data_IF_645354227858
#
_entry.id   IF_645354227858
#
_cell.length_a   1.000
_cell.length_b   1.000
_cell.length_c   1.000
_cell.angle_alpha   90.00
_cell.angle_beta   90.00
_cell.angle_gamma   90.00
#
_symmetry.space_group_name_H-M   'P 1'
#
loop_
_entity.id
_entity.type
_entity.pdbx_description
1 polymer ?
#
# COMPACT_ATOMS: atom_id res chain seq x y z
N UNK A 1 20.79 74.30 80.87
CA UNK A 1 21.14 76.02 79.70
C UNK A 1 22.27 74.67 78.69
N UNK A 2 22.16 74.45 77.44
CA UNK A 2 22.70 75.02 76.76
C UNK A 2 24.22 75.26 76.29
N UNK A 3 24.49 74.70 75.73
CA UNK A 3 24.27 74.16 73.51
C UNK A 3 25.57 73.84 72.88
N UNK A 4 25.57 72.73 72.21
CA UNK A 4 26.30 72.10 71.11
C UNK A 4 27.64 72.50 70.82
N UNK A 5 28.64 71.34 70.34
CA UNK A 5 28.69 71.47 68.72
C UNK A 5 29.78 70.04 69.00
N UNK A 6 28.65 68.94 67.70
CA UNK A 6 29.26 68.70 66.06
C UNK A 6 30.63 68.36 65.70
N UNK A 7 30.56 67.45 65.33
CA UNK A 7 31.04 67.32 64.20
C UNK A 7 32.68 65.94 63.98
N UNK A 8 32.09 64.66 63.04
CA UNK A 8 32.48 63.96 62.07
C UNK A 8 33.95 62.81 62.27
N UNK A 9 33.58 61.72 61.43
CA UNK A 9 34.19 60.73 60.72
C UNK A 9 34.02 59.38 60.61
N UNK A 10 33.08 58.96 59.37
CA UNK A 10 33.12 58.43 58.52
C UNK A 10 34.44 57.22 58.67
N UNK A 11 33.61 55.83 58.85
CA UNK A 11 34.07 54.74 58.01
C UNK A 11 33.37 54.09 57.34
N UNK A 12 33.71 53.56 55.55
CA UNK A 12 33.03 53.13 54.71
C UNK A 12 33.43 51.48 55.20
N UNK A 13 32.68 50.54 55.07
CA UNK A 13 32.36 48.97 54.97
C UNK A 13 31.46 48.36 53.63
N UNK A 14 32.75 47.29 52.80
CA UNK A 14 32.19 47.44 51.89
C UNK A 14 31.37 45.62 52.28
N UNK A 15 29.77 45.60 51.58
CA UNK A 15 29.02 44.70 51.55
C UNK A 15 29.37 43.97 50.17
N UNK A 16 30.13 42.69 50.96
CA UNK A 16 29.70 41.63 49.32
C UNK A 16 28.82 41.12 49.40
N UNK A 17 27.81 41.29 48.01
CA UNK A 17 26.27 40.34 47.87
C UNK A 17 26.71 38.86 47.76
N UNK A 18 26.19 38.15 48.70
CA UNK A 18 25.85 36.49 48.46
C UNK A 18 24.81 36.32 47.21
N UNK A 19 25.12 36.26 46.20
CA UNK A 19 23.80 36.02 45.10
C UNK A 19 24.04 34.76 45.28
N UNK A 20 22.85 33.76 45.96
CA UNK A 20 22.50 32.48 46.09
C UNK A 20 22.39 31.81 44.44
N UNK A 21 22.79 31.24 43.43
CA UNK A 21 22.24 30.13 42.72
C UNK A 21 21.16 29.45 43.55
N UNK A 22 20.36 29.38 42.52
CA UNK A 22 19.22 28.73 43.35
C UNK A 22 19.53 27.10 42.24
N UNK A 23 20.45 26.12 42.44
CA UNK A 23 20.81 24.52 42.02
C UNK A 23 19.08 24.15 41.58
N UNK A 24 18.43 24.39 40.43
CA UNK A 24 17.46 23.53 40.30
C UNK A 24 17.99 21.89 40.88
N UNK A 25 17.81 21.37 41.77
CA UNK A 25 18.07 20.23 42.03
C UNK A 25 16.99 19.35 41.25
N UNK A 26 17.37 18.20 40.55
CA UNK A 26 16.61 17.67 39.47
C UNK A 26 15.41 16.66 40.46
N UNK A 27 14.16 16.88 40.34
CA UNK A 27 13.44 15.76 41.72
C UNK A 27 13.66 14.47 41.28
N UNK A 28 13.49 13.96 42.48
CA UNK A 28 13.83 12.64 42.88
C UNK A 28 13.12 11.72 42.35
N UNK A 29 13.61 10.64 41.35
CA UNK A 29 12.38 9.16 40.57
C UNK A 29 12.00 8.82 41.50
N UNK A 30 10.74 8.44 42.05
CA UNK A 30 10.16 7.85 42.15
C UNK A 30 9.57 6.73 41.59
N UNK A 31 10.20 5.24 42.55
CA UNK A 31 8.84 4.03 42.03
C UNK A 31 7.27 3.80 43.13
N UNK A 32 6.67 4.20 42.29
CA UNK A 32 5.00 3.56 42.66
C UNK A 32 4.40 2.53 42.10
N UNK A 33 4.36 1.29 42.90
CA UNK A 33 3.70 0.22 42.44
C UNK A 33 2.30 0.27 43.05
N UNK A 34 1.53 -0.10 42.38
CA UNK A 34 -0.18 0.01 42.40
C UNK A 34 -0.70 -1.03 41.72
N UNK A 35 -1.07 -1.42 42.77
CA UNK A 35 -2.16 -2.52 43.02
C UNK A 35 -3.63 -3.07 41.84
N UNK A 36 -3.10 -3.65 41.14
CA UNK A 36 -4.08 -4.32 39.77
C UNK A 36 -4.74 -5.24 39.66
N UNK A 37 -6.37 -5.72 39.95
CA UNK A 37 -6.67 -6.83 39.44
C UNK A 37 -6.16 -7.73 37.97
N UNK A 38 -7.11 -8.71 37.87
CA UNK A 38 -6.67 -9.41 36.24
C UNK A 38 -7.56 -8.18 35.61
N UNK A 39 -6.71 -8.66 34.05
CA UNK A 39 -7.24 -7.87 32.96
C UNK A 39 -6.80 -8.01 32.09
N UNK A 40 -7.63 -7.90 30.89
CA UNK A 40 -7.06 -8.40 29.64
C UNK A 40 -7.14 -7.30 28.34
N UNK A 41 -7.40 -5.71 28.78
CA UNK A 41 -7.15 -5.11 27.41
C UNK A 41 -6.42 -3.85 28.62
N UNK A 42 -5.68 -3.33 27.74
CA UNK A 42 -5.21 -1.61 28.00
C UNK A 42 -5.54 -0.90 27.27
N UNK A 43 -6.56 0.75 28.00
CA UNK A 43 -6.61 1.57 27.40
C UNK A 43 -5.47 2.57 27.85
N UNK A 44 -4.67 3.35 26.99
CA UNK A 44 -3.43 4.36 27.45
C UNK A 44 -3.58 5.68 26.82
N UNK A 45 -3.76 6.83 27.60
CA UNK A 45 -4.22 7.94 27.45
C UNK A 45 -3.34 8.77 27.77
N UNK A 46 -1.94 8.75 27.65
CA UNK A 46 -0.94 9.37 28.84
C UNK A 46 0.46 9.73 27.72
N UNK A 47 0.87 10.79 27.86
CA UNK A 47 2.04 11.11 27.27
C UNK A 47 3.57 10.64 27.26
N UNK A 48 3.10 9.45 28.46
CA UNK A 48 4.23 8.71 28.48
C UNK A 48 4.93 7.46 28.16
N UNK A 49 6.08 7.18 28.25
CA UNK A 49 6.35 6.19 27.52
C UNK A 49 5.57 4.60 28.50
N UNK A 50 5.22 3.73 27.70
CA UNK A 50 4.75 2.48 28.08
C UNK A 50 5.57 1.24 27.77
N UNK A 51 5.88 0.46 28.58
CA UNK A 51 6.21 -0.96 28.51
C UNK A 51 5.36 -1.42 29.21
N UNK A 52 4.61 -3.11 28.11
CA UNK A 52 4.01 -3.86 28.32
C UNK A 52 4.83 -4.94 28.08
N UNK A 53 4.82 -6.09 29.08
CA UNK A 53 5.40 -7.70 29.34
C UNK A 53 3.97 -8.66 29.46
N UNK A 54 3.56 -8.98 28.41
CA UNK A 54 2.16 -9.93 28.08
C UNK A 54 2.65 -11.28 28.51
N UNK A 55 3.76 -11.64 29.46
CA UNK A 55 4.00 -12.29 30.19
C UNK A 55 4.00 -12.22 31.90
N UNK A 56 3.84 -13.39 32.93
CA UNK A 56 3.97 -13.17 34.58
C UNK A 56 3.55 -13.07 34.71
N UNK A 57 3.02 -12.55 36.21
CA UNK A 57 1.87 -12.18 37.01
C UNK A 57 1.87 -10.54 36.89
N UNK A 58 0.47 -10.38 36.97
CA UNK A 58 -0.46 -9.10 36.84
C UNK A 58 0.40 -8.14 37.61
N UNK A 59 0.91 -6.82 37.46
CA UNK A 59 1.37 -6.04 38.09
C UNK A 59 1.48 -3.97 37.06
N UNK A 60 1.49 -3.35 37.83
CA UNK A 60 1.76 -1.97 37.65
C UNK A 60 2.64 -1.31 38.71
N UNK A 61 3.89 -0.77 37.41
CA UNK A 61 4.44 0.37 38.14
C UNK A 61 4.64 1.22 37.44
N UNK A 62 4.79 2.35 37.86
CA UNK A 62 5.05 3.95 37.09
C UNK A 62 6.59 4.41 38.15
N UNK A 63 7.30 4.84 37.24
CA UNK A 63 8.19 5.38 37.41
C UNK A 63 8.76 7.13 37.26
N UNK A 64 9.36 7.58 37.57
CA UNK A 64 9.16 9.27 37.41
C UNK A 64 8.88 10.57 38.40
N UNK A 65 9.05 11.55 38.21
CA UNK A 65 9.25 12.55 39.53
C UNK A 65 7.43 12.34 40.05
N UNK A 66 7.05 12.81 41.26
CA UNK A 66 6.46 12.27 42.17
C UNK A 66 4.96 13.13 41.61
N UNK A 67 5.37 14.50 41.20
CA UNK A 67 4.56 15.22 41.24
C UNK A 67 3.58 15.31 39.28
N UNK A 68 4.21 14.20 38.82
CA UNK A 68 3.90 13.48 37.11
C UNK A 68 3.14 12.35 37.58
N UNK A 69 3.32 11.48 38.60
CA UNK A 69 2.91 10.39 38.89
C UNK A 69 1.49 10.42 39.51
N UNK A 70 1.30 11.41 40.62
CA UNK A 70 0.26 11.85 41.05
C UNK A 70 -0.87 12.30 40.21
N UNK A 71 -0.43 12.75 38.80
CA UNK A 71 -1.49 13.03 37.78
C UNK A 71 -2.34 12.17 36.94
N UNK A 72 -1.24 10.67 37.04
CA UNK A 72 -1.91 9.33 36.42
C UNK A 72 -3.09 8.78 37.73
N UNK A 73 -4.27 8.75 36.49
CA UNK A 73 -5.21 8.00 36.88
C UNK A 73 -5.25 6.40 36.44
N UNK A 74 -5.02 5.21 37.61
CA UNK A 74 -4.93 4.17 36.51
C UNK A 74 -6.27 3.28 37.58
N UNK A 75 -7.23 3.02 36.76
CA UNK A 75 -8.31 2.19 37.13
C UNK A 75 -8.66 0.97 36.22
N UNK A 76 -9.18 0.11 36.73
CA UNK A 76 -9.78 -1.26 36.38
C UNK A 76 -11.22 -0.88 35.89
N UNK A 77 -11.71 -1.01 34.47
CA UNK A 77 -13.01 -0.71 34.57
C UNK A 77 -13.59 -1.92 33.52
N UNK A 78 -14.26 -3.14 33.75
CA UNK A 78 -14.62 -4.06 33.42
C UNK A 78 -13.48 -4.93 33.60
N UNK A 79 -12.73 -5.61 32.42
CA UNK A 79 -11.61 -6.54 31.99
C UNK A 79 -10.30 -5.72 31.10
N UNK A 80 -10.27 -3.94 31.13
CA UNK A 80 -9.53 -2.93 30.79
C UNK A 80 -9.08 -2.25 32.02
N UNK A 81 -7.52 -2.22 31.89
CA UNK A 81 -6.97 -1.21 33.22
C UNK A 81 -6.80 0.06 32.09
N UNK A 82 -7.89 1.11 32.31
CA UNK A 82 -7.86 2.35 32.01
C UNK A 82 -6.65 3.37 32.15
N UNK A 83 -5.52 3.86 31.55
CA UNK A 83 -4.12 4.85 32.43
C UNK A 83 -4.61 5.75 31.63
N UNK A 84 -4.81 7.40 32.59
CA UNK A 84 -5.17 8.47 31.83
C UNK A 84 -4.68 9.83 32.81
N UNK A 85 -4.50 11.09 31.98
CA UNK A 85 -4.39 12.03 33.16
C UNK A 85 -5.59 12.33 33.46
N UNK A 86 -5.32 12.83 35.09
CA UNK A 86 -6.59 12.99 36.18
C UNK A 86 -6.99 14.53 35.39
N UNK A 87 -6.50 15.20 34.94
CA UNK A 87 -7.10 16.88 34.55
C UNK A 87 -7.18 16.82 33.19
N UNK A 88 -8.53 17.31 33.38
CA UNK A 88 -9.23 18.30 31.87
C UNK A 88 -8.97 19.62 31.87
N UNK A 89 -7.94 20.33 32.78
CA UNK A 89 -7.79 21.77 32.72
C UNK A 89 -6.58 22.06 32.52
N UNK A 90 -6.06 22.98 31.91
CA UNK A 90 -4.78 24.10 31.24
C UNK A 90 -3.74 23.24 30.47
N UNK A 91 -3.64 23.02 28.86
CA UNK A 91 -3.12 22.71 28.45
C UNK A 91 -1.94 23.99 28.67
N UNK A 92 -0.65 23.90 29.07
CA UNK A 92 -0.53 25.25 29.87
C UNK A 92 1.19 25.16 28.60
N UNK A 93 0.89 25.98 27.20
CA UNK A 93 2.25 26.36 26.05
C UNK A 93 3.83 26.54 26.76
N UNK A 94 3.96 25.88 27.43
CA UNK A 94 5.05 26.21 27.85
C UNK A 94 6.69 25.44 27.17
N UNK A 95 7.20 25.76 25.62
CA UNK A 95 7.74 24.97 25.20
C UNK A 95 9.02 24.60 25.75
N UNK A 96 8.97 23.71 26.44
CA UNK A 96 10.86 23.39 27.52
C UNK A 96 11.55 22.95 26.97
N UNK A 97 12.66 24.09 26.08
CA UNK A 97 13.84 23.36 25.40
C UNK A 97 14.69 22.90 26.76
N UNK A 98 14.53 21.39 26.51
CA UNK A 98 15.72 20.89 27.41
C UNK A 98 14.61 19.41 28.14
N UNK A 99 14.68 18.55 27.16
CA UNK A 99 13.87 17.39 28.31
C UNK A 99 15.51 16.84 28.97
N UNK A 100 15.43 16.75 30.38
CA UNK A 100 16.59 15.80 30.92
C UNK A 100 15.93 14.49 31.20
N UNK A 101 16.65 13.58 31.21
CA UNK A 101 16.48 11.84 31.18
C UNK A 101 15.48 11.73 32.69
N UNK A 102 15.65 12.45 33.54
CA UNK A 102 14.97 13.07 34.94
C UNK A 102 13.12 13.16 34.78
N UNK A 103 13.21 13.73 34.00
CA UNK A 103 11.63 14.35 33.78
C UNK A 103 10.83 13.09 32.86
N UNK A 104 11.35 12.10 32.68
CA UNK A 104 10.63 10.61 31.81
C UNK A 104 9.79 9.87 32.78
N UNK A 105 8.25 9.95 32.85
CA UNK A 105 7.65 8.94 33.62
C UNK A 105 7.29 7.53 32.23
N UNK A 106 8.12 6.12 33.37
CA UNK A 106 8.01 5.25 32.40
C UNK A 106 6.76 4.78 33.24
N UNK A 107 5.60 3.60 32.56
CA UNK A 107 4.89 3.16 33.08
C UNK A 107 4.94 1.76 32.91
N UNK A 108 5.22 0.80 33.51
CA UNK A 108 5.34 -0.55 33.18
C UNK A 108 4.51 -1.18 33.31
N UNK A 109 3.54 -2.20 33.03
CA UNK A 109 2.91 -2.93 33.17
C UNK A 109 2.94 -4.55 32.39
N UNK A 110 2.32 -5.59 33.56
CA UNK A 110 2.35 -7.39 33.00
C UNK A 110 0.66 -7.53 33.24
N UNK A 111 1.00 -8.28 31.61
CA UNK A 111 -0.48 -8.48 31.59
C UNK A 111 -0.76 -9.99 30.66
N UNK A 112 -0.46 -11.25 31.25
CA UNK A 112 0.01 -12.23 30.63
C UNK A 112 -1.58 -12.92 29.62
N UNK A 113 -2.62 -12.11 29.82
CA UNK A 113 -3.44 -12.21 28.58
C UNK A 113 -4.41 -11.22 27.80
N UNK A 114 -2.82 -10.54 27.32
CA UNK A 114 -3.63 -9.57 26.69
C UNK A 114 -3.93 -9.66 25.55
N UNK A 115 -5.53 -9.15 24.99
CA UNK A 115 -6.07 -9.37 24.01
C UNK A 115 -6.51 -7.78 23.24
N UNK A 116 -6.35 -6.88 24.14
CA UNK A 116 -6.65 -5.67 23.46
C UNK A 116 -5.78 -4.35 24.07
N UNK A 117 -5.13 -3.72 23.20
CA UNK A 117 -4.35 -2.37 23.36
C UNK A 117 -4.84 -1.28 22.28
N UNK A 118 -5.72 -0.01 23.43
CA UNK A 118 -5.95 1.39 22.94
C UNK A 118 -4.90 2.22 23.45
N UNK A 119 -4.32 3.39 22.66
CA UNK A 119 -3.72 4.08 22.45
C UNK A 119 -4.36 5.53 21.87
N UNK A 120 -4.06 5.96 22.68
CA UNK A 120 -5.09 7.80 22.67
C UNK A 120 -4.21 8.93 23.07
N UNK A 121 -3.40 8.46 23.50
CA UNK A 121 -2.14 9.52 24.19
C UNK A 121 -0.56 9.29 22.99
N UNK A 122 0.16 10.74 23.42
CA UNK A 122 1.14 10.75 22.52
C UNK A 122 2.53 9.92 22.86
N UNK A 123 2.37 9.41 24.01
CA UNK A 123 3.73 7.95 24.58
C UNK A 123 3.48 6.69 23.46
N UNK A 124 4.80 6.76 23.58
CA UNK A 124 5.68 5.35 22.92
C UNK A 124 5.04 4.36 23.41
N UNK A 125 4.45 2.67 22.83
CA UNK A 125 4.52 2.12 23.93
C UNK A 125 5.23 0.75 23.07
N UNK A 126 5.77 -0.02 23.98
CA UNK A 126 6.87 -1.52 23.71
C UNK A 126 5.99 -2.52 24.32
N UNK A 127 5.40 -3.08 23.38
CA UNK A 127 4.76 -4.34 24.11
C UNK A 127 5.56 -5.77 23.72
N UNK A 128 6.05 -6.38 24.61
CA UNK A 128 6.87 -7.35 24.97
C UNK A 128 6.34 -8.86 24.70
N UNK A 129 6.80 -10.06 24.12
CA UNK A 129 6.25 -11.40 24.57
C UNK A 129 5.03 -11.53 24.28
N UNK A 130 4.17 -10.84 23.23
CA UNK A 130 2.87 -11.65 23.15
C UNK A 130 2.56 -12.92 22.89
N UNK A 131 1.69 -13.57 23.49
CA UNK A 131 1.38 -14.61 22.64
C UNK A 131 -0.23 -14.84 23.45
N UNK A 132 -0.98 -15.33 22.36
CA UNK A 132 -2.20 -15.17 22.04
C UNK A 132 -2.98 -15.34 20.81
N UNK A 133 -4.52 -16.40 21.07
CA UNK A 133 -5.35 -16.30 19.45
C UNK A 133 -5.64 -15.02 18.96
N UNK A 134 -5.88 -14.49 19.41
CA UNK A 134 -6.32 -12.75 18.93
C UNK A 134 -5.84 -11.48 19.35
N UNK A 135 -5.62 -10.86 19.15
CA UNK A 135 -5.12 -8.91 19.86
C UNK A 135 -5.59 -8.04 18.49
N UNK A 136 -6.16 -7.34 19.20
CA UNK A 136 -6.42 -6.24 18.90
C UNK A 136 -5.71 -4.28 18.92
N UNK A 137 -5.39 -3.73 18.14
CA UNK A 137 -4.56 -2.75 18.52
C UNK A 137 -6.03 -2.08 17.67
N UNK A 138 -5.74 -0.54 18.68
CA UNK A 138 -6.47 0.80 18.20
C UNK A 138 -5.55 1.87 18.38
N UNK A 139 -4.72 2.54 17.56
CA UNK A 139 -4.16 3.89 17.76
C UNK A 139 -4.91 4.95 17.27
N UNK A 140 -4.62 5.68 17.82
CA UNK A 140 -5.66 7.15 17.39
C UNK A 140 -4.45 8.15 17.82
N UNK A 141 -3.51 8.21 18.76
CA UNK A 141 -2.27 9.22 18.69
C UNK A 141 -1.37 9.34 18.02
N UNK A 142 -0.46 10.16 18.34
CA UNK A 142 0.53 10.27 17.47
C UNK A 142 2.03 9.81 18.33
N UNK A 143 1.56 8.68 19.25
CA UNK A 143 3.07 7.81 19.34
C UNK A 143 3.04 6.62 18.77
N UNK A 144 4.20 5.98 19.13
CA UNK A 144 4.77 4.96 18.42
C UNK A 144 4.77 3.82 19.03
N UNK A 145 4.10 2.42 18.03
CA UNK A 145 3.86 1.34 18.91
C UNK A 145 5.16 0.39 18.51
N UNK A 146 5.60 -0.11 19.18
CA UNK A 146 6.43 -1.56 18.73
C UNK A 146 5.33 -2.62 19.71
N UNK A 147 5.76 -3.58 18.66
CA UNK A 147 4.73 -5.58 19.08
C UNK A 147 5.82 -6.41 18.75
N UNK A 148 5.87 -7.21 19.95
CA UNK A 148 6.77 -8.79 19.52
C UNK A 148 6.01 -9.59 20.56
N UNK A 149 6.19 -11.23 19.75
CA UNK A 149 5.89 -12.03 20.28
C UNK A 149 4.91 -12.74 19.03
N UNK A 150 4.22 -13.64 18.93
CA UNK A 150 3.22 -14.43 18.30
C UNK A 150 1.90 -14.67 18.85
N UNK A 151 1.19 -13.82 17.46
CA UNK A 151 -0.63 -13.74 17.61
C UNK A 151 -1.29 -14.57 16.54
N UNK A 152 -2.01 -15.78 16.20
CA UNK A 152 -3.25 -16.20 15.19
C UNK A 152 -3.61 -15.22 14.30
N UNK A 153 -4.64 -14.37 15.45
CA UNK A 153 -5.47 -13.58 14.60
C UNK A 153 -5.13 -11.70 15.20
N UNK A 154 -4.34 -10.88 14.53
CA UNK A 154 -4.20 -9.20 14.52
C UNK A 154 -5.45 -9.18 13.97
N UNK A 155 -6.03 -7.94 14.85
CA UNK A 155 -6.93 -6.77 13.84
C UNK A 155 -6.24 -5.45 14.64
N UNK A 156 -5.85 -4.90 13.50
CA UNK A 156 -5.48 -3.44 13.45
C UNK A 156 -6.52 -2.22 13.12
N UNK A 157 -6.52 -1.14 14.03
CA UNK A 157 -6.80 -0.15 13.50
C UNK A 157 -6.45 1.07 14.01
N UNK A 158 -5.57 1.83 12.60
CA UNK A 158 -5.03 3.37 13.09
C UNK A 158 -5.26 4.41 12.54
N UNK A 159 -5.51 5.05 12.92
CA UNK A 159 -6.18 6.26 12.78
C UNK A 159 -5.03 7.79 13.39
N UNK A 160 -3.99 7.56 14.17
CA UNK A 160 -3.05 8.27 14.56
C UNK A 160 -2.23 8.60 13.56
N UNK A 161 -1.18 9.39 14.00
CA UNK A 161 0.26 9.76 13.34
C UNK A 161 1.33 9.14 13.75
N UNK A 162 1.33 8.56 14.70
CA UNK A 162 2.89 7.47 15.50
C UNK A 162 2.77 6.12 14.07
N UNK A 163 4.05 5.70 14.28
CA UNK A 163 4.32 4.68 13.71
C UNK A 163 4.06 3.32 14.03
N UNK A 164 3.15 2.24 13.54
CA UNK A 164 3.48 0.75 14.28
C UNK A 164 4.24 -0.55 13.66
N UNK A 165 5.27 -0.93 14.58
CA UNK A 165 6.11 -1.91 14.14
C UNK A 165 5.86 -2.87 14.54
N UNK A 166 5.32 -4.24 13.49
CA UNK A 166 4.80 -5.02 14.22
C UNK A 166 5.69 -6.04 13.25
N UNK A 167 6.83 -5.77 12.70
CA UNK A 167 8.31 -6.78 12.36
C UNK A 167 8.93 -7.90 13.06
N UNK A 168 8.14 -7.84 14.20
CA UNK A 168 8.58 -8.42 15.53
C UNK A 168 7.80 -9.41 15.92
N UNK A 169 6.54 -9.41 15.43
CA UNK A 169 5.23 -9.83 15.70
C UNK A 169 4.76 -11.17 14.74
N UNK A 170 4.94 -12.21 14.90
CA UNK A 170 4.30 -13.73 14.03
C UNK A 170 3.14 -13.47 13.72
N UNK A 171 2.60 -13.34 12.78
CA UNK A 171 1.18 -13.53 12.71
C UNK A 171 0.59 -14.51 11.42
N UNK A 172 -0.61 -15.04 12.16
CA UNK A 172 -1.22 -16.19 11.14
C UNK A 172 -1.79 -15.21 10.07
N UNK A 173 -3.17 -14.50 10.93
CA UNK A 173 -4.27 -13.73 9.60
C UNK A 173 -4.17 -12.05 10.64
N UNK A 174 -3.92 -11.08 9.51
CA UNK A 174 -4.04 -9.91 9.68
C UNK A 174 -5.16 -9.35 9.04
N UNK A 175 -5.69 -8.51 9.98
CA UNK A 175 -6.93 -7.59 9.31
C UNK A 175 -6.36 -5.43 9.70
N UNK A 176 -5.39 -5.13 8.79
CA UNK A 176 -5.26 -3.78 9.41
C UNK A 176 -6.43 -2.56 8.30
N UNK A 177 -6.59 -1.84 9.29
CA UNK A 177 -7.82 -0.55 8.72
C UNK A 177 -6.26 0.57 9.12
N UNK A 178 -6.21 1.49 8.11
CA UNK A 178 -5.45 2.70 7.74
C UNK A 178 -5.99 3.97 7.42
N UNK A 179 -6.29 4.98 8.17
CA UNK A 179 -6.78 6.12 8.01
C UNK A 179 -6.26 7.33 8.42
N UNK A 180 -5.20 7.26 9.40
CA UNK A 180 -3.96 8.25 9.66
C UNK A 180 -3.19 8.52 8.83
N UNK A 181 -1.92 9.45 8.88
CA UNK A 181 -0.60 9.44 8.10
C UNK A 181 0.47 8.54 8.96
N UNK A 182 -0.07 7.59 9.84
CA UNK A 182 1.17 7.01 10.50
C UNK A 182 1.41 5.36 9.54
N UNK A 183 2.68 5.28 9.49
CA UNK A 183 3.15 4.05 8.40
C UNK A 183 2.96 2.85 9.76
N UNK A 184 3.03 1.76 8.80
CA UNK A 184 2.70 0.22 9.50
C UNK A 184 3.59 -0.68 9.18
N UNK A 185 4.20 -1.39 9.46
CA UNK A 185 5.76 -2.65 9.07
C UNK A 185 4.84 -3.99 10.01
N UNK A 186 5.18 -4.81 8.72
CA UNK A 186 4.48 -5.75 9.35
C UNK A 186 5.62 -6.86 8.48
N UNK A 187 5.47 -7.79 9.41
CA UNK A 187 6.98 -9.17 8.75
C UNK A 187 6.60 -10.65 9.32
N UNK A 188 6.73 -11.42 8.44
CA UNK A 188 6.59 -12.90 8.69
C UNK A 188 5.19 -13.26 8.98
N UNK A 189 4.30 -13.09 7.60
CA UNK A 189 2.41 -13.73 8.39
C UNK A 189 2.32 -14.93 7.02
N UNK A 190 1.83 -15.83 7.75
CA UNK A 190 1.86 -16.67 6.98
C UNK A 190 0.61 -17.41 6.70
N UNK A 191 -0.66 -16.76 6.79
CA UNK A 191 -1.94 -16.61 6.38
C UNK A 191 -2.90 -16.01 5.84
N UNK A 192 -3.62 -15.10 5.98
CA UNK A 192 -4.47 -14.25 5.38
C UNK A 192 -3.77 -12.66 5.40
N UNK A 193 -4.15 -11.87 4.66
CA UNK A 193 -3.58 -10.52 5.23
C UNK A 193 -5.09 -9.99 4.39
N UNK A 194 -5.71 -8.98 4.89
CA UNK A 194 -7.18 -8.06 4.85
C UNK A 194 -6.32 -6.81 4.95
N UNK A 195 -6.05 -6.04 4.16
CA UNK A 195 -5.51 -4.20 4.23
C UNK A 195 -6.80 -3.65 3.69
N UNK A 196 -7.35 -2.39 4.41
CA UNK A 196 -7.94 -1.43 3.77
C UNK A 196 -7.36 0.06 4.12
N UNK A 197 -6.73 0.88 3.27
CA UNK A 197 -5.90 2.30 3.46
C UNK A 197 -6.83 2.87 2.60
N UNK A 198 -6.99 4.22 3.66
CA UNK A 198 -8.04 5.54 3.29
C UNK A 198 -6.89 6.43 3.59
N UNK A 199 -5.93 6.22 4.69
CA UNK A 199 -4.88 7.44 5.07
C UNK A 199 -3.70 7.79 4.06
N UNK A 200 -2.66 8.82 4.43
CA UNK A 200 -1.95 8.90 3.56
C UNK A 200 -0.45 8.05 4.43
N UNK A 201 -0.72 7.16 5.32
CA UNK A 201 0.41 6.54 5.53
C UNK A 201 0.82 4.61 4.95
N UNK A 202 1.91 4.69 5.04
CA UNK A 202 2.59 3.87 3.95
C UNK A 202 2.40 2.24 4.92
N UNK A 203 2.23 1.27 3.93
CA UNK A 203 2.27 -0.03 4.65
C UNK A 203 3.52 -1.04 3.76
N UNK A 204 4.51 -1.10 4.87
CA UNK A 204 5.58 -2.16 4.71
C UNK A 204 5.35 -3.55 5.24
N UNK A 205 5.15 -4.34 4.42
CA UNK A 205 4.83 -5.71 4.43
C UNK A 205 5.79 -6.71 3.80
N UNK A 206 6.75 -7.39 4.95
CA UNK A 206 7.89 -8.25 4.44
C UNK A 206 7.65 -9.82 4.65
N UNK A 207 8.35 -10.67 3.77
CA UNK A 207 8.61 -12.38 4.55
C UNK A 207 7.14 -12.68 4.31
N UNK A 208 6.38 -12.51 3.94
CA UNK A 208 4.85 -12.91 3.66
C UNK A 208 5.10 -14.20 3.02
N UNK A 209 3.88 -15.31 3.78
CA UNK A 209 4.23 -16.55 2.95
C UNK A 209 2.41 -16.88 3.13
N UNK A 210 1.71 -16.18 2.24
CA UNK A 210 0.39 -15.90 2.65
C UNK A 210 -0.62 -16.81 1.81
N UNK A 211 -1.99 -17.09 2.26
CA UNK A 211 -3.01 -17.98 0.62
C UNK A 211 -3.26 -16.67 0.36
N UNK A 212 -4.15 -15.72 1.33
CA UNK A 212 -4.53 -14.40 0.31
C UNK A 212 -4.16 -13.29 0.63
N UNK A 213 -4.10 -12.20 -0.31
CA UNK A 213 -3.74 -10.83 0.73
C UNK A 213 -5.73 -10.37 -0.45
N UNK A 214 -5.88 -9.19 0.27
CA UNK A 214 -7.05 -8.56 0.11
C UNK A 214 -6.25 -6.85 0.35
N UNK A 215 -6.30 -6.00 -0.59
CA UNK A 215 -5.74 -5.09 -0.30
C UNK A 215 -6.35 -3.53 -1.23
N UNK A 216 -7.03 -2.59 -0.47
CA UNK A 216 -7.93 -1.91 -0.81
C UNK A 216 -7.01 -0.53 -0.33
N UNK A 217 -6.65 0.47 -1.23
CA UNK A 217 -6.07 1.09 -1.07
C UNK A 217 -6.86 2.60 -1.28
N UNK A 218 -7.50 3.21 -0.98
CA UNK A 218 -8.51 4.84 -1.14
C UNK A 218 -7.56 5.74 -1.31
N UNK A 219 -6.58 5.90 -0.31
CA UNK A 219 -6.06 7.17 0.13
C UNK A 219 -4.78 7.44 -1.03
N UNK A 220 -4.06 8.50 -0.74
CA UNK A 220 -2.35 8.60 -0.98
C UNK A 220 -0.85 7.99 -0.86
N UNK A 221 -1.53 7.23 0.05
CA UNK A 221 -0.57 6.01 0.68
C UNK A 221 -0.02 4.62 0.06
N UNK A 222 1.54 4.35 0.15
CA UNK A 222 1.46 3.32 -0.45
C UNK A 222 1.76 2.04 0.08
N UNK A 223 1.65 0.81 -0.53
CA UNK A 223 1.71 -0.32 0.12
C UNK A 223 2.75 -0.98 -0.58
N UNK A 224 3.84 -1.40 0.09
CA UNK A 224 5.08 -2.48 -0.30
C UNK A 224 5.36 -3.73 0.20
N UNK A 225 4.74 -4.41 -0.83
CA UNK A 225 4.86 -6.36 -0.22
C UNK A 225 5.54 -7.29 -0.86
N UNK A 226 6.18 -7.47 -0.29
CA UNK A 226 7.37 -8.64 -0.58
C UNK A 226 7.53 -10.28 -0.22
N UNK A 227 7.50 -11.23 -0.70
CA UNK A 227 7.10 -12.90 -0.31
C UNK A 227 6.78 -13.18 -1.30
N UNK A 228 5.54 -14.69 -0.68
CA UNK A 228 4.78 -15.21 -1.79
C UNK A 228 3.02 -15.35 -1.25
N UNK A 229 2.40 -15.04 -2.79
CA UNK A 229 0.84 -15.17 -2.03
C UNK A 229 0.70 -16.41 -2.73
N UNK A 230 -0.38 -17.02 -2.55
CA UNK A 230 -1.35 -18.01 -4.05
C UNK A 230 -2.43 -16.95 -4.46
N UNK A 231 -3.14 -16.26 -3.38
CA UNK A 231 -3.95 -15.47 -4.16
C UNK A 231 -4.40 -13.83 -3.87
N UNK A 232 -3.93 -13.07 -4.62
CA UNK A 232 -3.90 -11.26 -4.66
C UNK A 232 -5.10 -10.48 -5.13
N UNK A 233 -5.59 -10.08 -4.40
CA UNK A 233 -6.75 -8.95 -4.61
C UNK A 233 -5.87 -7.59 -4.59
N UNK A 234 -6.26 -6.75 -5.57
CA UNK A 234 -6.05 -5.32 -5.57
C UNK A 234 -7.12 -4.35 -5.83
N UNK A 235 -7.37 -3.69 -5.28
CA UNK A 235 -8.68 -2.48 -5.25
C UNK A 235 -7.85 -1.27 -4.99
N UNK A 236 -7.08 -0.28 -5.91
CA UNK A 236 -6.77 0.93 -5.77
C UNK A 236 -7.63 2.01 -6.71
N UNK A 237 -7.93 2.83 -5.51
CA UNK A 237 -8.84 3.95 -5.87
C UNK A 237 -8.04 5.58 -5.72
N UNK A 238 -7.05 5.22 -4.90
CA UNK A 238 -6.53 6.71 -4.65
C UNK A 238 -5.27 7.01 -5.07
N UNK A 239 -4.53 7.84 -5.19
CA UNK A 239 -3.20 8.19 -5.78
C UNK A 239 -1.60 7.31 -5.23
N UNK A 240 -1.90 6.31 -4.28
CA UNK A 240 -0.65 5.54 -3.62
C UNK A 240 -0.64 4.74 -4.59
N UNK A 241 0.64 3.88 -4.56
CA UNK A 241 1.12 2.91 -5.67
C UNK A 241 1.11 1.51 -4.74
N UNK A 242 0.46 0.60 -5.45
CA UNK A 242 1.00 -0.83 -4.92
C UNK A 242 2.23 -1.62 -5.45
N UNK A 243 3.26 -1.36 -4.75
CA UNK A 243 4.30 -2.39 -4.68
C UNK A 243 4.58 -3.95 -4.53
N UNK A 244 3.81 -4.66 -5.79
CA UNK A 244 4.10 -5.97 -5.70
C UNK A 244 5.10 -7.04 -6.13
N UNK A 245 5.65 -5.91 -7.08
CA UNK A 245 7.01 -6.79 -7.81
C UNK A 245 7.72 -8.08 -7.34
N UNK A 246 8.09 -7.60 -5.57
CA UNK A 246 8.89 -8.48 -5.11
C UNK A 246 7.97 -9.41 -4.36
N UNK A 247 6.89 -9.77 -4.63
CA UNK A 247 5.66 -10.52 -4.12
C UNK A 247 5.45 -11.77 -5.04
N UNK A 248 5.98 -12.82 -4.99
CA UNK A 248 5.32 -13.76 -5.92
C UNK A 248 3.87 -14.30 -6.41
N UNK A 249 3.37 -14.17 -6.68
CA UNK A 249 1.77 -14.65 -6.69
C UNK A 249 1.52 -15.60 -7.80
N UNK A 250 0.62 -16.59 -7.25
CA UNK A 250 0.11 -17.17 -8.28
C UNK A 250 -1.17 -17.07 -8.80
N UNK A 251 -2.30 -16.33 -8.24
CA UNK A 251 -3.62 -15.89 -8.97
C UNK A 251 -3.64 -14.44 -8.41
N UNK A 252 -3.82 -13.25 -9.42
CA UNK A 252 -4.17 -12.22 -9.28
C UNK A 252 -5.26 -11.42 -10.28
N UNK A 253 -6.29 -10.87 -9.23
CA UNK A 253 -7.10 -10.24 -9.65
C UNK A 253 -6.57 -8.68 -9.57
N UNK A 254 -6.49 -7.59 -9.99
CA UNK A 254 -5.85 -6.34 -9.67
C UNK A 254 -7.24 -5.06 -10.57
N UNK A 255 -7.84 -4.23 -9.72
CA UNK A 255 -8.39 -3.10 -10.40
C UNK A 255 -7.94 -1.84 -9.91
N UNK A 256 -8.07 -1.01 -10.90
CA UNK A 256 -7.03 0.37 -10.63
C UNK A 256 -8.57 1.31 -11.46
N UNK A 257 -9.20 2.13 -10.08
CA UNK A 257 -10.04 3.20 -10.45
C UNK A 257 -9.21 4.50 -10.35
N UNK A 258 -8.06 4.89 -9.66
CA UNK A 258 -7.64 6.21 -9.12
C UNK A 258 -6.02 6.52 -10.65
N UNK A 259 -5.73 7.09 -9.74
CA UNK A 259 -4.59 7.33 -10.77
C UNK A 259 -3.18 6.91 -10.47
N UNK A 260 -3.22 6.37 -9.29
CA UNK A 260 -2.18 5.14 -8.76
C UNK A 260 -1.58 3.98 -9.50
N UNK A 261 -0.43 3.65 -9.29
CA UNK A 261 0.15 2.62 -10.06
C UNK A 261 -0.14 1.38 -9.55
N UNK A 262 0.18 0.20 -9.85
CA UNK A 262 0.62 -1.05 -9.12
C UNK A 262 1.51 -2.07 -10.17
N UNK A 263 2.29 -2.70 -9.42
CA UNK A 263 2.85 -3.66 -9.50
C UNK A 263 2.73 -5.28 -9.26
N UNK A 264 2.23 -6.13 -10.01
CA UNK A 264 2.69 -7.32 -9.96
C UNK A 264 3.83 -8.33 -10.37
N UNK A 265 3.95 -9.48 -9.64
CA UNK A 265 4.85 -10.43 -9.74
C UNK A 265 4.73 -11.99 -9.80
N UNK A 266 5.27 -12.41 -10.36
CA UNK A 266 5.01 -14.38 -9.75
C UNK A 266 5.01 -15.21 -10.98
N UNK A 267 4.70 -16.50 -10.38
CA UNK A 267 4.50 -17.51 -11.96
C UNK A 267 2.55 -17.39 -11.69
N UNK A 268 2.15 -16.50 -12.63
CA UNK A 268 0.56 -16.05 -12.52
C UNK A 268 0.06 -17.28 -13.32
N UNK A 269 -0.75 -17.85 -12.59
CA UNK A 269 -1.33 -18.85 -13.58
C UNK A 269 -2.93 -18.53 -13.97
N UNK A 270 -3.08 -17.63 -13.49
CA UNK A 270 -4.84 -16.96 -13.30
C UNK A 270 -4.96 -15.34 -13.33
N UNK A 271 -5.00 -14.74 -14.17
CA UNK A 271 -5.14 -12.89 -14.06
C UNK A 271 -6.51 -12.33 -14.50
N UNK A 272 -6.75 -11.55 -13.78
CA UNK A 272 -8.33 -10.61 -14.01
C UNK A 272 -7.63 -9.43 -14.14
N UNK A 273 -7.44 -8.56 -15.42
CA UNK A 273 -6.80 -6.76 -14.63
C UNK A 273 -7.92 -6.17 -15.31
N UNK A 274 -8.51 -5.13 -14.89
CA UNK A 274 -9.48 -3.70 -14.88
C UNK A 274 -8.40 -2.82 -14.89
N UNK A 275 -8.43 -1.97 -15.67
CA UNK A 275 -7.72 -0.10 -15.47
C UNK A 275 -8.98 0.90 -15.91
N UNK A 276 -9.56 1.46 -15.10
CA UNK A 276 -10.48 2.38 -15.29
C UNK A 276 -10.20 3.80 -14.87
N UNK A 277 -8.92 3.62 -14.19
CA UNK A 277 -8.45 4.96 -13.80
C UNK A 277 -7.23 5.76 -14.94
N UNK A 278 -6.18 6.44 -14.50
CA UNK A 278 -5.23 7.01 -15.25
C UNK A 278 -3.91 6.52 -14.59
N UNK A 279 -4.24 5.72 -13.80
CA UNK A 279 -2.59 4.72 -13.40
C UNK A 279 -2.50 3.75 -13.87
N UNK A 280 -1.12 3.15 -14.45
CA UNK A 280 -0.50 2.23 -14.54
C UNK A 280 -0.48 0.56 -14.16
N UNK A 281 -1.13 -0.35 -14.88
CA UNK A 281 -0.80 -1.33 -14.07
C UNK A 281 0.07 -2.28 -14.77
N UNK A 282 1.36 -2.95 -13.85
CA UNK A 282 2.32 -3.87 -14.50
C UNK A 282 2.41 -5.17 -14.12
N UNK A 283 2.81 -5.95 -14.91
CA UNK A 283 2.43 -7.37 -14.66
C UNK A 283 3.07 -8.17 -14.80
N UNK A 284 4.21 -8.85 -14.43
CA UNK A 284 5.21 -9.80 -14.59
C UNK A 284 5.57 -11.06 -14.39
N UNK A 285 5.66 -11.86 -15.51
CA UNK A 285 5.66 -13.53 -15.16
C UNK A 285 4.05 -14.05 -15.23
N UNK A 286 3.50 -13.51 -16.21
CA UNK A 286 1.95 -14.91 -16.84
C UNK A 286 2.57 -15.82 -17.18
N UNK A 287 1.73 -16.99 -16.70
CA UNK A 287 2.19 -18.49 -17.26
C UNK A 287 0.54 -18.84 -16.75
N UNK A 288 -0.25 -18.55 -17.51
CA UNK A 288 -1.55 -18.60 -17.30
C UNK A 288 -2.54 -19.24 -18.50
N UNK A 289 -3.09 -20.00 -18.49
CA UNK A 289 -4.37 -20.74 -19.33
C UNK A 289 -5.25 -19.64 -20.23
N UNK A 290 -5.51 -18.37 -19.30
CA UNK A 290 -6.36 -17.07 -19.86
C UNK A 290 -6.06 -15.89 -18.68
N UNK A 291 -6.06 -14.98 -19.59
CA UNK A 291 -5.71 -13.92 -19.15
C UNK A 291 -7.41 -12.50 -19.41
N UNK A 292 -7.83 -12.44 -18.53
CA UNK A 292 -8.48 -11.37 -19.22
C UNK A 292 -8.20 -9.54 -18.90
N UNK A 293 -8.22 -8.41 -19.83
CA UNK A 293 -7.79 -7.46 -19.96
C UNK A 293 -9.01 -6.36 -20.12
N UNK A 294 -9.22 -5.55 -18.73
CA UNK A 294 -10.44 -4.92 -19.56
C UNK A 294 -9.24 -3.20 -19.41
N UNK A 295 -8.94 -2.18 -20.40
CA UNK A 295 -8.99 -0.83 -20.02
C UNK A 295 -10.16 0.16 -20.54
N UNK A 296 -10.50 1.03 -19.51
CA UNK A 296 -11.67 2.05 -19.81
C UNK A 296 -11.19 3.49 -19.46
N UNK A 297 -10.23 3.62 -18.73
CA UNK A 297 -9.46 4.93 -18.52
C UNK A 297 -8.37 5.11 -19.68
N UNK A 298 -7.36 6.34 -19.14
CA UNK A 298 -6.19 6.99 -20.23
C UNK A 298 -5.16 6.25 -19.51
N UNK A 299 -5.03 5.06 -18.57
CA UNK A 299 -4.38 4.78 -17.74
C UNK A 299 -3.96 3.54 -18.33
N UNK A 300 -2.47 2.67 -18.72
CA UNK A 300 -1.80 1.64 -19.68
C UNK A 300 -1.61 0.20 -18.47
N UNK A 301 -1.46 -0.70 -19.25
CA UNK A 301 -0.98 -2.12 -18.92
C UNK A 301 -0.26 -2.50 -19.35
N UNK A 302 0.99 -3.18 -18.90
CA UNK A 302 1.75 -3.47 -19.62
C UNK A 302 2.03 -5.01 -18.83
N UNK A 303 2.10 -5.80 -19.63
CA UNK A 303 2.08 -7.57 -19.66
C UNK A 303 3.46 -8.36 -20.00
N UNK A 304 3.94 -8.89 -19.14
CA UNK A 304 5.31 -10.29 -19.70
C UNK A 304 4.70 -11.90 -19.11
N UNK A 305 5.01 -11.97 -19.99
CA UNK A 305 4.97 -13.74 -19.59
C UNK A 305 4.64 -14.74 -20.60
N UNK A 306 3.81 -15.56 -20.81
CA UNK A 306 3.10 -16.41 -21.85
C UNK A 306 1.63 -17.02 -21.11
N UNK A 307 0.88 -16.58 -21.94
CA UNK A 307 -0.59 -16.86 -21.74
C UNK A 307 -1.06 -17.82 -22.94
N UNK A 308 -2.05 -18.52 -22.69
CA UNK A 308 -2.81 -19.25 -23.69
C UNK A 308 -3.93 -18.43 -24.45
N UNK A 309 -5.13 -17.99 -23.89
CA UNK A 309 -5.97 -17.28 -24.40
C UNK A 309 -5.65 -15.76 -24.10
N UNK A 310 -5.72 -14.96 -24.14
CA UNK A 310 -6.07 -13.49 -24.01
C UNK A 310 -6.93 -12.72 -24.65
N UNK A 311 -7.83 -12.35 -23.90
CA UNK A 311 -9.20 -11.30 -24.09
C UNK A 311 -8.77 -9.56 -23.47
N UNK A 312 -8.79 -8.88 -24.55
CA UNK A 312 -8.74 -7.69 -24.27
C UNK A 312 -9.70 -7.27 -24.73
N UNK A 313 -10.40 -5.94 -23.72
CA UNK A 313 -11.66 -4.95 -24.07
C UNK A 313 -11.09 -3.75 -23.62
N UNK A 314 -11.22 -2.36 -24.81
CA UNK A 314 -10.03 -1.26 -24.67
C UNK A 314 -11.06 -0.29 -24.96
N UNK A 315 -12.09 0.62 -24.07
CA UNK A 315 -12.85 1.57 -24.79
C UNK A 315 -12.21 2.65 -24.12
N UNK A 316 -10.73 3.13 -23.69
CA UNK A 316 -10.61 4.18 -22.97
C UNK A 316 -9.45 4.25 -24.01
N UNK A 317 -8.82 5.29 -23.83
CA UNK A 317 -7.13 6.07 -24.39
C UNK A 317 -5.94 5.46 -24.10
N UNK A 318 -5.80 4.57 -22.98
CA UNK A 318 -4.49 3.88 -22.55
C UNK A 318 -4.11 2.66 -23.15
N UNK A 319 -2.77 2.51 -23.23
CA UNK A 319 -2.36 1.76 -23.44
C UNK A 319 -2.25 0.15 -23.28
N UNK A 320 -1.99 -1.18 -24.31
CA UNK A 320 -2.10 -2.52 -23.33
C UNK A 320 -0.37 -2.34 -24.27
N UNK A 321 0.36 -2.92 -23.72
CA UNK A 321 1.64 -2.91 -23.86
C UNK A 321 2.73 -4.86 -23.22
N UNK A 322 1.92 -5.54 -24.64
CA UNK A 322 2.59 -6.96 -24.37
C UNK A 322 3.80 -7.27 -25.08
N UNK A 323 4.71 -6.17 -24.95
CA UNK A 323 5.95 -6.08 -25.94
C UNK A 323 6.69 -7.60 -25.54
N UNK A 324 6.66 -8.44 -24.69
CA UNK A 324 7.36 -9.21 -23.97
C UNK A 324 6.36 -10.43 -23.93
N UNK A 325 5.13 -10.53 -24.16
CA UNK A 325 4.28 -11.82 -23.87
C UNK A 325 3.74 -12.42 -25.19
N UNK A 326 4.41 -13.92 -24.81
CA UNK A 326 3.99 -14.69 -26.06
C UNK A 326 2.67 -15.21 -25.35
N UNK A 327 1.75 -15.45 -26.84
CA UNK A 327 0.29 -15.53 -26.94
C UNK A 327 -0.07 -16.63 -27.61
N UNK A 328 -0.64 -17.49 -27.03
CA UNK A 328 -1.31 -18.69 -28.57
C UNK A 328 -2.35 -18.01 -28.85
N UNK A 329 -3.52 -17.43 -28.53
CA UNK A 329 -4.73 -17.30 -28.86
C UNK A 329 -5.18 -15.80 -28.79
N UNK A 330 -5.24 -14.71 -29.24
CA UNK A 330 -5.62 -13.30 -29.04
C UNK A 330 -6.92 -12.81 -29.52
N UNK A 331 -8.24 -12.60 -28.27
CA UNK A 331 -9.22 -11.68 -28.76
C UNK A 331 -8.93 -10.49 -28.20
N UNK A 332 -9.40 -9.47 -29.75
CA UNK A 332 -9.23 -8.10 -28.94
C UNK A 332 -10.21 -7.44 -29.41
N UNK A 333 -11.20 -6.36 -28.79
CA UNK A 333 -11.96 -5.35 -28.53
C UNK A 333 -11.59 -4.09 -28.43
N UNK A 334 -11.09 -3.14 -29.33
CA UNK A 334 -10.68 -1.95 -28.62
C UNK A 334 -11.87 -1.25 -29.64
N UNK A 335 -12.22 0.29 -29.22
CA UNK A 335 -13.32 1.22 -29.53
C UNK A 335 -12.70 2.65 -28.88
N UNK A 336 -11.57 3.00 -28.19
CA UNK A 336 -11.28 3.98 -27.87
C UNK A 336 -10.05 4.37 -29.26
N UNK A 337 -8.94 5.13 -28.58
CA UNK A 337 -8.15 5.85 -29.13
C UNK A 337 -6.47 5.32 -28.87
N UNK A 338 -6.55 4.43 -27.71
CA UNK A 338 -5.61 3.41 -27.05
C UNK A 338 -4.73 2.94 -28.03
N UNK A 339 -3.41 2.38 -27.96
CA UNK A 339 -2.99 1.34 -28.75
C UNK A 339 -2.86 -0.49 -27.95
N UNK A 340 -2.80 -1.06 -28.95
CA UNK A 340 -2.42 -2.61 -28.54
C UNK A 340 -1.17 -2.99 -29.09
N UNK A 341 -0.15 -3.49 -28.21
CA UNK A 341 1.03 -4.10 -28.14
C UNK A 341 1.23 -5.40 -28.53
N UNK A 342 1.14 -6.28 -29.08
CA UNK A 342 1.54 -7.91 -28.77
C UNK A 342 2.86 -8.41 -29.51
N UNK A 343 3.41 -8.81 -28.72
CA UNK A 343 5.17 -9.47 -28.87
C UNK A 343 4.95 -10.38 -29.84
N UNK A 344 4.10 -11.79 -29.54
CA UNK A 344 3.62 -12.76 -30.75
C UNK A 344 2.37 -13.56 -30.26
N UNK A 345 1.72 -13.38 -31.41
CA UNK A 345 0.78 -14.76 -31.60
C UNK A 345 0.95 -16.07 -32.18
N UNK A 346 0.86 -17.03 -31.47
CA UNK A 346 0.99 -18.16 -32.42
C UNK A 346 0.13 -19.63 -32.70
N UNK A 347 -1.07 -19.11 -32.59
CA UNK A 347 -2.25 -19.87 -33.35
C UNK A 347 -3.29 -18.87 -33.93
N UNK A 348 -4.16 -17.86 -33.20
CA UNK A 348 -5.08 -16.99 -33.71
C UNK A 348 -4.94 -15.46 -33.30
N UNK A 349 -5.50 -14.70 -33.72
CA UNK A 349 -5.36 -13.29 -33.81
C UNK A 349 -6.86 -13.19 -34.36
N UNK A 350 -8.02 -12.46 -33.48
CA UNK A 350 -8.94 -11.90 -33.58
C UNK A 350 -8.99 -10.48 -33.05
N UNK A 351 -8.87 -9.39 -34.16
CA UNK A 351 -9.02 -8.22 -33.61
C UNK A 351 -10.06 -7.26 -33.88
N UNK A 352 -11.31 -6.71 -33.30
CA UNK A 352 -12.44 -5.64 -33.59
C UNK A 352 -11.77 -4.44 -33.31
N UNK A 353 -11.69 -3.66 -33.91
CA UNK A 353 -10.84 -1.63 -33.92
C UNK A 353 -12.03 -1.42 -34.04
N UNK A 354 -12.54 -0.34 -33.28
CA UNK A 354 -13.95 0.41 -33.58
C UNK A 354 -13.44 1.74 -33.16
N UNK A 355 -12.72 2.43 -33.60
CA UNK A 355 -12.44 3.87 -33.69
C UNK A 355 -10.79 4.57 -34.46
N UNK A 356 -9.89 5.30 -33.38
CA UNK A 356 -8.65 5.57 -33.78
C UNK A 356 -7.26 4.95 -33.77
N UNK A 357 -8.03 4.21 -32.55
CA UNK A 357 -6.56 2.99 -32.14
C UNK A 357 -5.70 2.03 -32.95
N UNK A 358 -4.60 1.86 -32.30
CA UNK A 358 -3.07 0.75 -33.23
C UNK A 358 -3.20 0.15 -32.66
N UNK A 359 -3.24 -1.30 -33.28
CA UNK A 359 -2.95 -2.99 -32.93
C UNK A 359 -1.68 -2.97 -33.46
N UNK A 360 -0.65 -3.16 -32.94
CA UNK A 360 0.71 -4.06 -33.29
C UNK A 360 1.05 -5.31 -33.00
N UNK A 361 1.10 -6.11 -33.64
CA UNK A 361 1.14 -7.83 -33.75
C UNK A 361 2.14 -8.02 -34.61
N UNK A 362 3.14 -8.99 -33.86
CA UNK A 362 3.72 -10.34 -34.75
C UNK A 362 3.26 -11.54 -34.80
N UNK A 363 3.40 -12.14 -35.58
CA UNK A 363 2.48 -13.31 -36.23
C UNK A 363 3.38 -14.78 -36.36
N UNK A 364 2.89 -15.57 -35.78
CA UNK A 364 3.33 -17.35 -36.19
C UNK A 364 1.82 -17.94 -36.06
N UNK A 365 0.82 -17.66 -36.76
CA UNK A 365 -0.20 -17.83 -36.63
C UNK A 365 -1.40 -18.27 -37.60
N UNK A 366 -1.94 -19.80 -37.45
CA UNK A 366 -2.79 -20.24 -38.29
C UNK A 366 -3.87 -19.02 -38.74
N UNK A 367 -4.23 -18.40 -38.11
CA UNK A 367 -5.37 -17.57 -38.71
C UNK A 367 -5.50 -16.40 -37.82
N UNK A 368 -5.68 -15.07 -38.27
CA UNK A 368 -5.71 -13.83 -38.34
C UNK A 368 -7.19 -13.14 -39.07
N UNK A 369 -8.09 -12.43 -38.12
CA UNK A 369 -9.57 -12.37 -38.32
C UNK A 369 -9.07 -11.05 -37.94
N UNK A 370 -9.20 -9.98 -38.47
CA UNK A 370 -8.84 -8.24 -38.44
C UNK A 370 -10.33 -7.82 -39.03
N UNK A 371 -11.23 -6.76 -38.27
CA UNK A 371 -12.09 -6.04 -38.42
C UNK A 371 -11.82 -4.74 -37.90
N UNK A 372 -12.09 -3.87 -38.43
CA UNK A 372 -11.24 -2.13 -38.51
C UNK A 372 -12.72 -1.24 -39.65
N UNK A 373 -13.11 -0.45 -38.14
CA UNK A 373 -13.96 0.46 -38.44
C UNK A 373 -13.65 2.35 -37.66
N UNK A 374 -13.19 2.76 -38.52
CA UNK A 374 -12.19 4.13 -38.41
C UNK A 374 -11.07 4.65 -38.66
N UNK A 375 -10.68 5.51 -38.06
CA UNK A 375 -9.11 6.03 -38.69
C UNK A 375 -7.73 5.37 -38.28
N UNK A 376 -8.26 4.16 -37.30
CA UNK A 376 -7.12 3.59 -36.92
C UNK A 376 -6.21 2.36 -38.15
N UNK A 377 -4.73 2.33 -37.36
CA UNK A 377 -3.69 1.60 -37.80
C UNK A 377 -3.47 -0.28 -37.19
N UNK A 378 -3.48 -0.59 -38.50
CA UNK A 378 -3.24 -1.99 -38.24
C UNK A 378 -1.73 -2.16 -38.57
N UNK A 379 -0.35 -2.88 -38.09
CA UNK A 379 0.63 -3.34 -38.11
C UNK A 379 0.66 -4.82 -38.00
N UNK A 380 1.18 -5.21 -38.87
CA UNK A 380 1.19 -6.79 -38.28
C UNK A 380 2.67 -7.16 -38.96
N UNK A 381 3.32 -8.32 -38.68
CA UNK A 381 4.34 -8.93 -39.12
C UNK A 381 4.65 -10.12 -38.85
N UNK A 382 5.68 -11.06 -39.60
CA UNK A 382 5.56 -12.35 -39.30
C UNK A 382 5.34 -13.50 -40.25
N UNK A 383 4.69 -14.51 -40.22
CA UNK A 383 3.83 -15.25 -40.91
C UNK A 383 2.62 -15.85 -40.14
N UNK A 384 1.50 -15.71 -41.15
CA UNK A 384 0.32 -16.18 -40.90
C UNK A 384 -0.33 -17.45 -42.06
N UNK A 385 -1.15 -18.63 -42.07
CA UNK A 385 -1.85 -19.38 -42.98
C UNK A 385 -2.64 -18.29 -43.46
N UNK A 386 -3.72 -18.00 -42.88
CA UNK A 386 -4.55 -17.30 -43.47
C UNK A 386 -4.94 -15.38 -42.94
N UNK A 387 -5.09 -14.72 -43.55
CA UNK A 387 -5.42 -13.38 -43.48
C UNK A 387 -6.76 -13.29 -43.72
N UNK A 388 -7.32 -12.91 -42.68
CA UNK A 388 -8.82 -11.86 -43.04
C UNK A 388 -8.88 -10.58 -42.80
N UNK A 389 -9.12 -9.72 -43.66
CA UNK A 389 -9.07 -8.12 -42.78
C UNK A 389 -10.28 -7.49 -43.50
N UNK A 390 -11.46 -6.36 -43.07
CA UNK A 390 -11.94 -5.86 -43.18
C UNK A 390 -12.13 -4.42 -42.56
N UNK A 391 -12.01 -3.62 -43.51
CA UNK A 391 -10.99 -1.80 -43.56
C UNK A 391 -12.37 -1.70 -43.76
N UNK A 392 -12.89 -0.62 -42.80
CA UNK A 392 -13.80 0.61 -42.82
C UNK A 392 -13.55 1.94 -42.49
N UNK A 393 -13.55 2.87 -43.60
CA UNK A 393 -12.99 4.38 -43.26
C UNK A 393 -11.56 4.60 -43.92
N UNK A 394 -11.04 5.17 -43.29
CA UNK A 394 -9.68 6.27 -43.54
C UNK A 394 -8.43 5.02 -43.11
N UNK A 395 -8.33 4.05 -41.86
CA UNK A 395 -7.60 3.35 -41.62
C UNK A 395 -6.59 2.89 -42.40
N UNK A 396 -5.59 2.58 -41.98
CA UNK A 396 -4.48 1.40 -42.99
C UNK A 396 -4.16 0.28 -42.19
N UNK A 397 -3.96 -0.62 -42.87
CA UNK A 397 -3.29 -2.21 -42.60
C UNK A 397 -2.24 -2.26 -43.31
N UNK A 398 -0.92 -2.05 -42.48
CA UNK A 398 0.77 -2.48 -43.48
C UNK A 398 0.82 -4.39 -42.68
N UNK A 399 1.33 -4.93 -43.41
CA UNK A 399 1.94 -6.47 -43.41
C UNK A 399 3.44 -6.01 -43.63
N UNK A 400 3.97 -5.20 -43.73
CA UNK A 400 5.30 -4.67 -43.25
C UNK A 400 6.38 -6.09 -43.00
N UNK A 401 6.66 -6.79 -44.11
CA UNK A 401 7.35 -8.48 -43.46
C UNK A 401 6.20 -9.65 -43.15
N UNK A 402 5.24 -9.37 -43.64
CA UNK A 402 4.41 -10.38 -43.35
C UNK A 402 4.17 -11.55 -44.63
N UNK A 403 4.15 -12.69 -44.15
CA UNK A 403 4.60 -13.73 -44.97
C UNK A 403 2.93 -13.97 -44.68
N UNK A 404 1.91 -14.22 -45.54
CA UNK A 404 0.69 -15.00 -45.93
C UNK A 404 0.28 -15.96 -46.93
N UNK A 405 -0.42 -17.14 -46.55
CA UNK A 405 -0.67 -18.40 -47.69
C UNK A 405 -2.19 -17.41 -48.06
N UNK A 406 -2.85 -17.23 -47.65
CA UNK A 406 -4.46 -16.85 -48.26
C UNK A 406 -4.26 -15.62 -47.30
N UNK A 407 -4.62 -14.63 -48.23
CA UNK A 407 -5.31 -13.29 -47.89
C UNK A 407 -6.68 -12.75 -48.78
N UNK A 408 -7.37 -12.50 -47.65
CA UNK A 408 -8.93 -11.78 -48.08
C UNK A 408 -8.97 -10.40 -47.00
N UNK A 409 -8.72 -9.30 -48.52
CA UNK A 409 -8.45 -8.18 -47.48
C UNK A 409 -9.95 -7.40 -48.42
N UNK A 410 -10.94 -7.03 -47.76
CA UNK A 410 -11.53 -6.07 -48.02
C UNK A 410 -11.71 -4.48 -47.64
N UNK A 411 -11.44 -3.39 -48.30
CA UNK A 411 -11.14 -1.57 -47.79
C UNK A 411 -12.29 -0.98 -48.40
N UNK A 412 -13.47 -0.31 -47.91
CA UNK A 412 -14.22 0.45 -48.25
C UNK A 412 -14.11 1.30 -47.38
N UNK A 413 -14.09 2.76 -47.92
CA UNK A 413 -13.37 3.57 -47.42
C UNK A 413 -11.92 4.64 -48.09
N UNK A 414 -11.73 5.66 -47.92
CA UNK A 414 -10.21 6.00 -48.18
C UNK A 414 -9.14 5.42 -47.96
N UNK A 415 -8.65 4.49 -46.63
CA UNK A 415 -7.91 3.65 -46.36
C UNK A 415 -7.14 2.82 -46.86
N UNK A 416 -5.98 1.87 -46.79
CA UNK A 416 -5.16 1.40 -47.78
C UNK A 416 -4.98 -0.03 -46.86
N UNK A 417 -4.63 -1.20 -47.70
CA UNK A 417 -3.79 -2.08 -47.08
C UNK A 417 -2.84 -2.60 -47.90
N UNK A 418 -1.56 -3.42 -47.40
CA UNK A 418 -0.17 -3.48 -48.08
C UNK A 418 -0.15 -4.76 -47.54
N UNK A 419 -0.08 -5.99 -47.82
CA UNK A 419 0.76 -7.16 -46.92
C UNK A 419 2.13 -7.94 -48.45
N UNK A 420 3.26 -7.33 -47.52
CA UNK A 420 4.37 -7.77 -48.27
C UNK A 420 4.65 -8.70 -49.09
N UNK A 421 4.26 -10.26 -48.59
CA UNK A 421 4.29 -11.16 -48.98
C UNK A 421 3.25 -12.63 -49.28
N UNK A 422 2.94 -12.55 -50.50
CA UNK A 422 1.94 -13.69 -50.37
C UNK A 422 1.98 -14.04 -51.73
N UNK A 423 2.43 -15.40 -51.43
CA UNK A 423 2.96 -16.48 -52.70
C UNK A 423 1.40 -16.85 -53.25
N UNK A 424 -0.04 -16.88 -52.75
CA UNK A 424 -0.75 -17.06 -53.51
C UNK A 424 -1.74 -15.91 -53.08
N UNK A 425 -1.72 -14.45 -53.61
CA UNK A 425 -2.64 -13.92 -53.56
C UNK A 425 -4.02 -13.96 -54.92
N UNK A 426 -5.01 -14.68 -54.09
CA UNK A 426 -6.16 -14.66 -54.37
C UNK A 426 -6.60 -13.96 -53.70
N UNK A 427 -6.48 -12.60 -53.78
CA UNK A 427 -6.85 -11.20 -53.21
C UNK A 427 -7.69 -10.34 -53.92
N UNK A 428 -8.75 -10.42 -54.46
CA UNK A 428 -9.49 -8.86 -54.73
C UNK A 428 -9.67 -7.55 -54.16
N UNK A 429 -8.62 -7.09 -54.14
CA UNK A 429 -8.85 -5.84 -53.93
C UNK A 429 -9.78 -5.16 -54.37
N UNK A 430 -10.54 -5.10 -53.96
CA UNK A 430 -12.25 -4.34 -54.34
C UNK A 430 -11.90 -2.55 -53.84
N UNK A 431 -11.43 -1.96 -54.52
CA UNK A 431 -11.25 -0.70 -54.04
C UNK A 431 -12.68 0.06 -54.83
N UNK A 432 -13.54 0.40 -53.92
CA UNK A 432 -14.98 1.16 -54.62
C UNK A 432 -14.24 2.44 -54.07
N UNK A 433 -13.66 2.91 -55.59
CA UNK A 433 -13.43 4.17 -55.61
C UNK A 433 -14.61 5.22 -55.71
#
# INVERSE_FOLDING_TARGET
MKTNIKLTSLAASVAIGMLSAQAHAASPVTTEQRQVGAFSAIEAAVPYHLVVKAQGAPSLSLSGPKDKLDNIETVISGDTLVIRSRSRGNFSLTFNLGRTKADLVTIAVTAPMLKALTLSGSGDVDLDQLSGDQFAIRSSGPGDLRVSGAVRELTMSSSGSGDVHLGRLAVTNARLAMSGPGDVELAGLGGELTLDSSGSGDLHASGLHTRRISARLSGPGDAVLSGASSELKIELSGSGEFQGCSLAVEAANARLNGPGDACVSGAIKSFDGEVHGSGDLAVRGLQSAQARVQLSGPGSMTLDGAVGALSVTMSGSGNLEAARLNVVSAEIRASGPGAVQLASVSDSLTAQMNGSGTLQAALTAQRADISMHGPGDVRLSGAVDTLKARLHGSGDLEGRGLTAAHVEVTVDGPGSARVSDSRFARGSTHNSR
#
